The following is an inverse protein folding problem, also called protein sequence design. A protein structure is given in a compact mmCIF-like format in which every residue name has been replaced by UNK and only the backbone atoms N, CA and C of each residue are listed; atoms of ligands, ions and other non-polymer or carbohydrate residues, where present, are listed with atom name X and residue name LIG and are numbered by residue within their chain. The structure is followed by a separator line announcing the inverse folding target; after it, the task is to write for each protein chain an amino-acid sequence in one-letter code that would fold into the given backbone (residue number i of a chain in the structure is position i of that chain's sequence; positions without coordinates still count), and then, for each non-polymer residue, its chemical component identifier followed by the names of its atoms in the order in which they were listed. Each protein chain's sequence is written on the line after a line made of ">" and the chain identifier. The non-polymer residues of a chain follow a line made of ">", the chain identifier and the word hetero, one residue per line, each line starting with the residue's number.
data_IF_528332920817
#
_entry.id   IF_528332920817
#
_cell.length_a   1.000
_cell.length_b   1.000
_cell.length_c   1.000
_cell.angle_alpha   90.00
_cell.angle_beta   90.00
_cell.angle_gamma   90.00
#
_symmetry.space_group_name_H-M   'P 1'
#
loop_
_entity.id
_entity.type
_entity.pdbx_description
1 polymer ?
#
# COMPACT_ATOMS: atom_id res chain seq x y z
N UNK A 1 -14.13 3.70 10.12
CA UNK A 1 -12.85 3.67 10.08
C UNK A 1 -12.81 5.23 10.50
N UNK A 2 -11.37 5.38 10.71
CA UNK A 2 -10.96 6.22 11.61
C UNK A 2 -9.40 7.28 10.50
N UNK A 3 -9.73 8.45 9.75
CA UNK A 3 -8.76 8.41 8.32
C UNK A 3 -8.05 9.69 9.49
N UNK A 4 -6.60 9.97 9.25
CA UNK A 4 -6.22 11.42 10.27
C UNK A 4 -6.35 12.27 8.84
N UNK A 5 -6.32 13.43 9.10
CA UNK A 5 -5.93 14.71 8.05
C UNK A 5 -4.50 15.36 8.01
N UNK A 6 -3.45 14.86 8.81
CA UNK A 6 -2.02 15.49 9.00
C UNK A 6 -1.78 15.98 7.33
N UNK A 7 -1.57 14.95 5.96
CA UNK A 7 -1.37 15.36 4.98
C UNK A 7 -1.80 16.53 4.66
N UNK A 8 -3.17 17.02 4.48
CA UNK A 8 -4.15 17.89 4.53
C UNK A 8 -3.82 19.33 5.16
N UNK A 9 -3.65 19.06 6.74
CA UNK A 9 -3.53 20.12 7.31
C UNK A 9 -1.94 20.70 7.54
N UNK A 10 -0.98 19.82 6.86
CA UNK A 10 0.52 19.74 6.19
C UNK A 10 0.25 21.34 5.42
N UNK A 11 -0.28 20.10 4.16
CA UNK A 11 -0.19 21.42 2.81
C UNK A 11 -1.20 22.47 3.35
N UNK A 12 -2.10 22.64 3.69
CA UNK A 12 -3.47 23.85 4.12
C UNK A 12 -2.25 24.88 4.84
N UNK A 13 -1.42 24.71 5.59
CA UNK A 13 -0.48 25.64 6.55
C UNK A 13 0.91 25.26 6.00
N UNK A 14 0.94 24.94 4.76
CA UNK A 14 2.11 25.55 4.07
C UNK A 14 3.45 24.85 5.01
N UNK A 15 3.63 23.96 6.14
CA UNK A 15 4.46 23.32 6.97
C UNK A 15 4.87 21.73 6.42
N UNK A 16 5.78 21.54 6.36
CA UNK A 16 6.90 20.54 6.10
C UNK A 16 6.88 19.62 6.73
N UNK A 17 6.21 18.01 6.77
CA UNK A 17 6.86 17.23 7.99
C UNK A 17 8.11 17.39 8.72
N UNK A 18 8.65 17.45 8.04
CA UNK A 18 10.63 17.98 9.28
C UNK A 18 9.89 18.64 9.99
N UNK A 19 9.51 19.96 9.57
CA UNK A 19 9.53 21.20 10.43
C UNK A 19 8.62 20.75 12.10
N UNK A 20 7.40 20.37 11.40
CA UNK A 20 6.43 19.76 12.72
C UNK A 20 7.16 18.84 13.18
N UNK A 21 8.12 18.19 12.67
CA UNK A 21 8.98 16.51 13.86
C UNK A 21 9.80 17.63 14.54
N UNK A 22 10.45 18.76 14.39
CA UNK A 22 11.47 19.55 14.75
C UNK A 22 10.95 20.70 15.87
N UNK A 23 9.28 20.94 15.51
CA UNK A 23 8.83 21.66 16.56
C UNK A 23 7.93 21.16 17.24
N UNK A 24 7.74 19.90 17.64
CA UNK A 24 7.01 19.17 18.25
C UNK A 24 7.51 17.99 19.17
N UNK A 25 8.50 17.87 18.64
CA UNK A 25 9.97 16.31 19.13
C UNK A 25 9.43 15.04 18.85
N UNK A 26 8.23 14.95 17.84
CA UNK A 26 7.66 13.94 17.13
C UNK A 26 8.76 13.54 16.00
N UNK A 27 8.90 12.08 16.46
CA UNK A 27 10.23 11.28 15.42
C UNK A 27 9.82 11.58 14.03
N UNK A 28 10.74 12.04 12.95
CA UNK A 28 9.91 11.78 11.81
C UNK A 28 9.78 11.04 10.85
N UNK A 29 10.02 9.41 11.33
CA UNK A 29 9.23 8.62 11.08
C UNK A 29 8.03 8.26 11.69
N UNK A 30 7.75 8.66 12.47
CA UNK A 30 6.38 8.42 13.09
C UNK A 30 5.60 9.36 12.52
N UNK A 31 5.72 10.54 12.41
CA UNK A 31 4.97 11.71 11.84
C UNK A 31 5.05 11.18 9.79
N UNK A 32 6.35 10.56 9.29
CA UNK A 32 5.63 9.66 7.81
C UNK A 32 4.50 9.03 8.05
N UNK A 33 4.76 7.94 9.30
CA UNK A 33 3.52 6.53 9.30
C UNK A 33 2.43 7.07 9.53
N UNK A 34 2.00 8.44 10.43
CA UNK A 34 0.68 9.24 10.53
C UNK A 34 -0.04 10.59 9.09
N UNK A 35 1.17 10.80 8.90
CA UNK A 35 1.12 11.41 7.51
C UNK A 35 0.23 10.34 6.32
N UNK A 36 0.47 9.52 6.30
CA UNK A 36 0.63 8.44 4.93
C UNK A 36 -0.36 7.16 5.58
N UNK A 37 -1.03 7.61 6.75
CA UNK A 37 -2.16 7.14 7.35
C UNK A 37 -1.57 5.30 7.77
N UNK A 38 -0.82 5.11 7.72
CA UNK A 38 0.20 3.82 7.77
C UNK A 38 0.07 3.60 9.67
N UNK A 39 -0.23 4.23 10.46
CA UNK A 39 -0.56 4.57 11.83
C UNK A 39 -1.17 3.55 12.21
N UNK A 40 -1.17 2.36 13.00
CA UNK A 40 -1.99 1.67 13.80
C UNK A 40 -2.39 2.34 15.10
N UNK A 41 -1.54 3.40 15.62
CA UNK A 41 -2.03 3.71 17.01
C UNK A 41 -1.25 5.04 16.73
N UNK A 42 -1.78 6.09 17.21
CA UNK A 42 -1.25 7.46 17.86
C UNK A 42 -1.92 7.47 19.48
N UNK A 43 -0.49 7.91 20.44
CA UNK A 43 -0.84 8.04 21.91
C UNK A 43 -1.12 9.69 21.83
N UNK A 44 -1.88 9.90 22.96
CA UNK A 44 -2.70 10.83 23.21
C UNK A 44 -1.70 11.96 23.10
N UNK A 45 -0.35 11.73 23.61
CA UNK A 45 0.71 12.95 23.75
C UNK A 45 1.37 13.73 22.42
N UNK A 46 1.21 12.75 21.69
CA UNK A 46 1.59 12.80 20.06
C UNK A 46 0.25 13.86 19.84
N UNK A 47 -1.20 13.26 19.87
CA UNK A 47 -2.24 13.74 19.15
C UNK A 47 -2.42 15.09 19.73
N UNK A 48 -1.85 15.42 20.79
CA UNK A 48 -2.00 16.51 21.68
C UNK A 48 -1.13 17.44 21.35
N UNK A 49 0.04 17.04 20.89
CA UNK A 49 1.36 17.76 20.34
C UNK A 49 0.98 18.41 18.80
N UNK A 50 0.44 17.89 18.12
CA UNK A 50 -0.02 17.69 16.79
C UNK A 50 -1.04 18.79 16.59
N UNK A 51 -2.25 18.52 17.53
CA UNK A 51 -3.21 19.51 18.37
C UNK A 51 -2.91 20.76 18.39
N UNK A 52 -1.86 21.26 19.16
CA UNK A 52 -1.44 22.48 19.57
C UNK A 52 -0.45 22.83 19.01
N UNK A 53 0.03 22.34 17.84
CA UNK A 53 1.25 23.20 17.02
C UNK A 53 -0.04 23.42 15.99
N UNK A 54 -1.04 23.19 15.17
CA UNK A 54 -2.01 23.33 14.49
C UNK A 54 -2.89 24.48 15.02
N UNK A 55 -3.28 24.51 16.63
CA UNK A 55 -4.57 25.14 17.14
C UNK A 55 -5.69 24.66 16.43
N UNK A 56 -5.67 23.42 16.54
CA UNK A 56 -7.14 22.20 15.71
C UNK A 56 -7.80 21.42 17.90
N UNK A 57 -8.39 20.87 17.02
CA UNK A 57 -9.48 19.90 18.04
C UNK A 57 -9.21 18.49 17.39
N UNK A 58 -8.84 17.26 17.92
CA UNK A 58 -8.88 15.80 17.63
C UNK A 58 -10.10 16.06 16.70
N UNK A 59 -11.43 17.04 16.72
CA UNK A 59 -12.32 16.70 15.50
C UNK A 59 -11.86 17.00 13.96
N UNK A 60 -11.02 18.12 14.55
CA UNK A 60 -10.80 18.90 13.23
C UNK A 60 -9.34 17.87 12.88
N UNK A 61 -8.79 17.18 13.29
CA UNK A 61 -7.64 16.25 12.95
C UNK A 61 -7.97 15.14 12.28
N UNK A 62 -9.30 14.24 12.73
CA UNK A 62 -9.58 12.58 11.93
C UNK A 62 -10.94 12.70 11.48
N UNK A 63 -11.35 11.85 10.45
CA UNK A 63 -12.74 12.45 9.80
C UNK A 63 -12.85 10.61 10.40
N UNK A 64 -14.19 10.23 10.12
CA UNK A 64 -15.12 9.74 10.82
C UNK A 64 -15.98 8.58 9.28
N UNK A 65 -15.35 7.43 9.27
CA UNK A 65 -16.74 6.92 7.96
C UNK A 65 -16.95 5.52 9.32
N UNK A 66 -18.47 5.53 8.88
CA UNK A 66 -19.12 4.15 9.79
C UNK A 66 -18.46 2.74 8.88
N UNK A 67 -18.08 3.21 7.78
CA UNK A 67 -17.63 1.83 6.96
C UNK A 67 -16.03 1.89 6.94
N UNK A 68 -16.30 -0.29 7.69
CA UNK A 68 -14.76 -0.46 7.92
C UNK A 68 -14.75 -1.74 6.65
N UNK A 69 -13.51 -2.08 5.69
CA UNK A 69 -13.15 -2.88 4.82
C UNK A 69 -11.64 -3.78 5.36
N UNK A 70 -12.10 -5.32 5.04
CA UNK A 70 -11.14 -6.22 4.96
C UNK A 70 -10.21 -6.83 3.57
N UNK A 71 -9.42 -6.64 3.30
CA UNK A 71 -8.99 -7.24 2.09
C UNK A 71 -8.23 -8.69 1.77
N UNK A 72 -8.86 -9.86 1.42
CA UNK A 72 -7.92 -10.83 1.50
C UNK A 72 -7.09 -11.32 0.02
N UNK A 73 -6.58 -11.90 -0.18
CA UNK A 73 -6.72 -12.76 -1.33
C UNK A 73 -6.56 -14.10 -1.23
N UNK A 74 -6.53 -15.22 -2.32
CA UNK A 74 -6.94 -16.63 -2.68
C UNK A 74 -6.31 -17.16 -3.69
N UNK A 75 -5.92 -17.66 -3.88
CA UNK A 75 -6.14 -18.29 -5.14
C UNK A 75 -6.50 -19.71 -4.98
N UNK A 76 -7.15 -20.02 -6.17
CA UNK A 76 -7.94 -21.50 -6.10
C UNK A 76 -7.10 -22.67 -6.15
N UNK A 77 -5.63 -22.95 -6.33
CA UNK A 77 -4.68 -23.89 -6.22
C UNK A 77 -3.89 -23.49 -5.68
N UNK A 78 -2.37 -23.88 -5.60
CA UNK A 78 -1.09 -23.79 -5.65
C UNK A 78 -0.77 -22.30 -6.13
N UNK A 79 -0.17 -21.35 -5.53
CA UNK A 79 0.56 -19.85 -6.26
C UNK A 79 0.93 -20.16 -7.64
N UNK A 80 1.29 -20.97 -8.01
CA UNK A 80 2.10 -21.21 -9.36
C UNK A 80 1.63 -22.42 -9.91
N UNK A 81 0.17 -22.98 -9.75
CA UNK A 81 -0.47 -23.67 -10.47
C UNK A 81 -1.89 -23.07 -11.23
N UNK A 82 -1.83 -22.21 -10.13
CA UNK A 82 -3.31 -21.30 -10.64
C UNK A 82 -3.36 -20.37 -11.70
N UNK A 83 -4.16 -19.72 -12.62
CA UNK A 83 -4.05 -18.78 -13.19
C UNK A 83 -5.19 -17.61 -13.09
N UNK A 84 -5.47 -17.77 -11.96
CA UNK A 84 -6.87 -17.27 -11.11
C UNK A 84 -6.31 -16.40 -10.36
N UNK A 85 -6.70 -14.87 -9.92
CA UNK A 85 -6.13 -14.63 -8.44
C UNK A 85 -7.41 -13.65 -8.07
N UNK A 86 -8.23 -14.00 -6.82
CA UNK A 86 -9.27 -13.56 -6.54
C UNK A 86 -9.08 -12.76 -5.12
N UNK A 87 -9.81 -11.41 -5.02
CA UNK A 87 -9.71 -10.77 -4.51
C UNK A 87 -11.08 -10.68 -3.53
N UNK A 88 -10.94 -11.40 -2.28
CA UNK A 88 -12.26 -11.14 -1.41
C UNK A 88 -12.12 -9.48 -0.81
N UNK A 89 -13.27 -8.49 -0.95
CA UNK A 89 -13.67 -7.72 -0.24
C UNK A 89 -14.92 -7.47 1.12
N UNK A 90 -14.28 -7.57 2.02
CA UNK A 90 -15.26 -7.32 3.32
C UNK A 90 -15.68 -6.50 4.02
N UNK A 91 -16.87 -5.78 4.10
CA UNK A 91 -17.71 -4.84 4.30
C UNK A 91 -17.81 -4.49 5.45
N UNK A 92 -17.91 -3.89 6.66
CA UNK A 92 -18.41 -4.03 7.71
C UNK A 92 -19.30 -2.31 7.62
N UNK A 93 -20.63 -1.96 8.52
CA UNK A 93 -20.49 -1.04 8.82
C UNK A 93 -20.97 -0.93 10.42
N UNK A 94 -20.73 -0.05 11.06
CA UNK A 94 -20.53 0.07 12.54
C UNK A 94 -20.49 -1.14 13.36
N UNK A 95 -19.58 -1.72 12.83
CA UNK A 95 -18.92 -3.67 13.07
C UNK A 95 -19.91 -4.65 12.83
N UNK A 96 -20.93 -3.64 11.62
CA UNK A 96 -22.10 -4.77 11.74
C UNK A 96 -21.11 -5.05 10.11
N UNK A 97 -21.63 -6.89 9.84
CA UNK A 97 -21.18 -7.15 8.66
C UNK A 97 -22.20 -6.50 7.60
N UNK A 98 -21.56 -6.49 6.11
CA UNK A 98 -22.93 -5.99 5.67
C UNK A 98 -22.93 -7.13 4.28
N UNK A 99 -21.32 -7.58 3.92
CA UNK A 99 -21.22 -8.41 2.49
C UNK A 99 -19.95 -8.66 2.20
N UNK A 100 -19.48 -9.59 1.67
CA UNK A 100 -18.12 -9.83 0.90
C UNK A 100 -18.37 -9.73 -0.55
N UNK A 101 -17.66 -8.93 -1.11
CA UNK A 101 -17.07 -9.06 -2.64
C UNK A 101 -16.10 -9.46 -3.47
N UNK A 102 -16.29 -10.04 -3.97
CA UNK A 102 -15.54 -11.07 -4.68
C UNK A 102 -14.95 -10.51 -6.64
N UNK A 103 -13.77 -10.98 -6.74
CA UNK A 103 -13.26 -9.96 -8.26
C UNK A 103 -12.07 -11.08 -8.04
N UNK A 104 -12.43 -12.03 -9.36
CA UNK A 104 -11.24 -12.91 -9.66
C UNK A 104 -10.42 -12.17 -10.82
N UNK A 105 -9.41 -12.15 -10.62
CA UNK A 105 -8.16 -11.58 -11.87
C UNK A 105 -7.83 -12.57 -12.28
N UNK A 106 -7.58 -12.39 -13.63
CA UNK A 106 -6.19 -13.13 -14.36
C UNK A 106 -5.09 -12.77 -14.23
N UNK A 107 -3.97 -13.59 -14.06
CA UNK A 107 -2.48 -13.91 -14.16
C UNK A 107 -1.80 -14.09 -14.91
N UNK A 108 -1.22 -13.50 -15.31
CA UNK A 108 0.47 -14.65 -16.31
C UNK A 108 1.92 -14.37 -16.36
N UNK A 109 2.56 -14.61 -16.61
CA UNK A 109 3.64 -14.43 -16.21
C UNK A 109 4.00 -13.33 -18.26
N UNK A 110 4.59 -12.03 -17.81
CA UNK A 110 5.31 -11.97 -19.00
C UNK A 110 6.66 -12.16 -18.96
N UNK A 111 7.49 -12.47 -20.15
CA UNK A 111 8.62 -11.97 -19.98
C UNK A 111 9.18 -10.09 -20.40
N UNK A 112 10.34 -9.51 -19.89
CA UNK A 112 10.57 -8.39 -20.32
C UNK A 112 11.85 -8.00 -19.68
N UNK A 113 12.17 -7.13 -20.88
CA UNK A 113 14.05 -6.65 -20.21
C UNK A 113 14.21 -5.46 -19.47
N UNK A 114 15.19 -5.68 -18.66
CA UNK A 114 15.90 -4.44 -17.48
C UNK A 114 17.29 -4.22 -18.21
N UNK A 115 17.30 -2.93 -18.45
CA UNK A 115 18.65 -2.49 -18.74
C UNK A 115 19.57 -3.05 -17.51
N UNK A 116 20.86 -3.39 -17.67
CA UNK A 116 21.55 -3.66 -16.74
C UNK A 116 22.69 -2.81 -16.48
N UNK A 117 23.21 -2.11 -17.87
CA UNK A 117 24.16 -1.17 -18.10
C UNK A 117 23.59 -0.32 -18.88
N UNK A 118 24.83 1.15 -18.61
CA UNK A 118 24.14 2.17 -19.49
C UNK A 118 25.65 2.52 -19.81
N UNK A 119 25.88 3.19 -21.24
CA UNK A 119 26.52 3.92 -22.09
C UNK A 119 26.79 5.01 -20.78
N UNK A 120 27.90 5.86 -21.46
CA UNK A 120 28.37 6.90 -20.80
C UNK A 120 27.25 8.39 -21.46
N UNK A 121 26.48 8.36 -22.29
CA UNK A 121 25.39 9.20 -22.78
C UNK A 121 24.12 8.58 -22.36
N UNK A 122 24.14 7.93 -21.31
CA UNK A 122 22.81 7.37 -21.25
C UNK A 122 22.05 6.10 -21.93
N UNK A 123 22.69 5.50 -22.88
CA UNK A 123 22.30 4.82 -23.57
C UNK A 123 21.74 3.18 -23.21
N UNK A 124 20.67 2.30 -22.87
CA UNK A 124 21.23 0.82 -22.50
C UNK A 124 22.03 0.21 -23.17
N UNK A 125 22.61 -0.67 -22.33
CA UNK A 125 23.98 -1.69 -23.65
C UNK A 125 23.56 -3.11 -23.74
N UNK A 126 23.70 -3.61 -22.27
CA UNK A 126 23.07 -4.52 -21.59
C UNK A 126 21.49 -4.84 -21.31
N UNK A 127 20.65 -6.31 -21.21
CA UNK A 127 19.77 -6.11 -20.86
C UNK A 127 19.62 -7.65 -20.50
N UNK A 128 18.96 -7.95 -19.32
CA UNK A 128 18.47 -8.99 -18.53
C UNK A 128 16.79 -9.16 -18.83
N UNK A 129 16.49 -10.16 -19.18
CA UNK A 129 15.15 -11.11 -19.04
C UNK A 129 15.30 -11.29 -17.79
N UNK A 130 13.92 -10.43 -17.18
CA UNK A 130 13.11 -10.73 -16.06
C UNK A 130 11.80 -11.20 -16.26
N UNK A 131 11.15 -12.24 -15.12
CA UNK A 131 10.01 -12.97 -15.34
C UNK A 131 8.64 -11.55 -14.45
N UNK A 132 8.10 -10.77 -15.43
CA UNK A 132 7.15 -10.12 -14.84
C UNK A 132 5.67 -10.80 -14.41
N UNK A 133 5.16 -10.83 -13.27
CA UNK A 133 3.67 -11.33 -12.74
C UNK A 133 2.96 -10.05 -13.45
N UNK A 134 2.12 -10.59 -14.39
CA UNK A 134 1.08 -9.49 -14.49
C UNK A 134 -0.40 -10.27 -14.42
N UNK A 135 -0.93 -8.78 -13.74
CA UNK A 135 -2.07 -9.55 -13.42
C UNK A 135 -3.53 -8.36 -13.67
N UNK A 136 -4.94 -8.71 -13.80
CA UNK A 136 -5.44 -8.00 -14.40
C UNK A 136 -7.07 -8.63 -13.74
N UNK A 137 -7.08 -7.63 -12.67
CA UNK A 137 -8.66 -7.47 -12.45
C UNK A 137 -9.70 -7.37 -13.48
N UNK A 138 -11.20 -7.48 -12.82
CA UNK A 138 -12.28 -6.87 -13.73
C UNK A 138 -12.50 -5.05 -13.29
N UNK A 139 -13.12 -4.47 -14.53
CA UNK A 139 -13.63 -2.96 -14.27
C UNK A 139 -14.63 -2.79 -13.22
N UNK A 140 -15.64 -4.20 -12.40
CA UNK A 140 -16.25 -4.22 -11.48
C UNK A 140 -15.36 -3.86 -9.88
N UNK A 141 -13.99 -4.57 -10.11
CA UNK A 141 -13.25 -3.74 -8.72
C UNK A 141 -13.23 -2.20 -8.68
N UNK A 142 -12.86 -1.72 -9.96
CA UNK A 142 -12.71 -0.09 -9.92
C UNK A 142 -14.37 0.34 -9.65
N UNK A 143 -15.69 -0.25 -10.33
CA UNK A 143 -16.98 0.32 -9.82
C UNK A 143 -17.09 0.27 -8.49
N UNK A 144 -16.88 -0.64 -7.72
CA UNK A 144 -17.16 -0.95 -6.54
C UNK A 144 -16.64 0.14 -5.95
N UNK A 145 -15.50 0.58 -5.61
CA UNK A 145 -15.07 1.91 -5.74
C UNK A 145 -15.87 3.10 -5.84
N UNK A 146 -16.48 3.32 -7.00
CA UNK A 146 -17.42 4.01 -6.78
C UNK A 146 -18.51 3.63 -6.74
N UNK A 147 -19.26 2.46 -6.53
CA UNK A 147 -20.56 2.30 -5.97
C UNK A 147 -20.38 2.92 -4.51
N UNK A 148 -19.33 2.51 -3.75
CA UNK A 148 -19.26 3.01 -2.29
C UNK A 148 -19.26 4.45 -1.84
N UNK A 149 -18.48 5.27 -2.90
CA UNK A 149 -18.48 6.75 -3.02
C UNK A 149 -20.19 7.29 -3.46
N UNK A 150 -20.60 6.51 -3.71
CA UNK A 150 -22.13 6.74 -4.25
C UNK A 150 -23.30 6.34 -3.22
N UNK A 151 -22.50 6.20 -1.93
CA UNK A 151 -23.92 5.82 -0.83
C UNK A 151 -24.39 6.65 0.05
N UNK A 152 -25.33 7.05 0.23
CA UNK A 152 -26.07 7.99 0.80
C UNK A 152 -25.43 8.83 2.24
N UNK A 153 -24.70 7.79 2.60
CA UNK A 153 -23.79 8.25 4.04
C UNK A 153 -22.41 9.08 3.67
N UNK A 154 -22.13 9.12 2.51
CA UNK A 154 -20.96 9.47 1.82
C UNK A 154 -20.96 10.66 0.90
N UNK A 155 -21.92 11.59 1.52
CA UNK A 155 -22.03 12.74 0.75
C UNK A 155 -21.18 13.71 0.40
N UNK A 156 -20.12 13.45 1.46
CA UNK A 156 -19.11 14.43 1.48
C UNK A 156 -18.08 13.80 0.38
N UNK A 157 -17.72 13.89 -0.84
CA UNK A 157 -16.77 13.81 -1.78
C UNK A 157 -15.27 13.63 -1.08
N UNK A 158 -14.78 14.78 -0.53
CA UNK A 158 -13.30 14.58 0.44
C UNK A 158 -13.29 13.26 0.88
N UNK A 159 -14.21 13.24 1.79
CA UNK A 159 -14.24 11.17 2.85
C UNK A 159 -14.32 10.28 1.98
N UNK A 160 -15.38 10.23 0.75
CA UNK A 160 -15.00 9.44 -0.51
C UNK A 160 -13.95 8.95 -1.18
N UNK A 161 -13.16 10.23 -0.94
CA UNK A 161 -11.93 9.98 -2.33
C UNK A 161 -10.59 9.44 -0.91
N UNK A 162 -10.77 9.80 0.32
CA UNK A 162 -9.87 9.08 1.53
C UNK A 162 -10.06 7.64 1.72
N UNK A 163 -11.54 7.35 1.16
CA UNK A 163 -12.23 5.84 1.63
C UNK A 163 -11.60 5.10 0.34
N UNK A 164 -11.37 5.52 -0.82
CA UNK A 164 -11.12 4.84 -1.87
C UNK A 164 -9.60 4.46 -1.62
N UNK A 165 -8.94 5.63 -1.53
CA UNK A 165 -7.48 5.46 -1.15
C UNK A 165 -6.89 4.85 -0.07
N UNK A 166 -8.01 4.13 0.80
CA UNK A 166 -7.65 3.57 2.00
C UNK A 166 -7.99 1.64 2.13
N UNK A 167 -8.67 1.79 0.45
CA UNK A 167 -9.77 0.56 0.10
C UNK A 167 -7.90 -0.29 -0.97
N UNK A 168 -7.66 1.23 -1.68
CA UNK A 168 -6.66 0.98 -2.50
C UNK A 168 -5.22 0.25 -2.25
N UNK A 169 -4.67 1.29 -0.80
CA UNK A 169 -4.08 0.83 0.18
C UNK A 169 -4.23 -0.81 0.25
N UNK A 170 -5.21 -1.24 0.84
CA UNK A 170 -5.30 -2.20 1.83
C UNK A 170 -5.62 -3.61 0.26
N UNK A 171 -5.51 -3.17 -0.70
CA UNK A 171 -5.63 -4.00 -1.88
C UNK A 171 -4.14 -4.14 -2.76
N UNK A 172 -3.56 -2.71 -2.45
CA UNK A 172 -1.84 -2.53 -3.21
C UNK A 172 -1.22 -3.61 -1.83
N UNK A 173 -1.06 -3.78 -0.78
CA UNK A 173 -0.44 -4.28 0.36
C UNK A 173 -0.88 -5.70 0.27
N UNK A 174 -2.13 -6.35 0.35
CA UNK A 174 -2.38 -7.55 -0.24
C UNK A 174 -1.70 -8.18 -2.10
N UNK A 175 -1.79 -7.73 -2.26
CA UNK A 175 -0.87 -8.06 -4.18
C UNK A 175 0.83 -8.06 -3.46
N UNK A 176 1.22 -7.11 -2.72
CA UNK A 176 2.49 -7.11 -2.44
C UNK A 176 2.53 -8.57 -1.06
N UNK A 177 1.93 -8.55 -0.88
CA UNK A 177 2.10 -10.01 -0.15
C UNK A 177 2.20 -11.45 -0.73
N UNK A 178 0.86 -11.23 -1.75
CA UNK A 178 1.17 -12.34 -3.21
C UNK A 178 2.38 -12.00 -3.60
N UNK A 179 2.72 -11.69 -3.88
CA UNK A 179 3.96 -11.42 -5.12
C UNK A 179 5.01 -11.84 -4.36
N UNK A 180 5.66 -11.67 -3.19
CA UNK A 180 6.14 -12.39 -2.13
C UNK A 180 6.13 -13.67 -2.08
N UNK A 181 5.02 -14.10 -1.47
CA UNK A 181 4.60 -15.91 -2.00
C UNK A 181 4.92 -16.40 -2.99
N UNK A 182 4.40 -15.86 -4.12
CA UNK A 182 4.86 -16.13 -5.41
C UNK A 182 6.02 -16.35 -5.80
N UNK A 183 7.01 -15.59 -5.57
CA UNK A 183 8.61 -15.23 -5.23
C UNK A 183 9.36 -15.92 -4.71
N UNK A 184 9.03 -16.32 -3.80
CA UNK A 184 9.58 -16.87 -2.75
C UNK A 184 10.56 -18.12 -2.62
N UNK A 185 10.27 -18.82 -3.46
CA UNK A 185 11.71 -19.91 -3.76
C UNK A 185 13.12 -18.95 -4.12
N UNK A 186 12.62 -18.27 -5.35
CA UNK A 186 13.82 -17.03 -5.60
C UNK A 186 14.17 -16.68 -4.52
N UNK A 187 13.41 -16.06 -3.09
CA UNK A 187 13.92 -15.46 -1.80
C UNK A 187 14.58 -16.39 -1.39
N UNK A 188 14.47 -17.47 -1.28
CA UNK A 188 14.74 -18.88 -0.61
C UNK A 188 16.13 -18.82 -0.93
N UNK A 189 16.38 -18.98 -2.06
CA UNK A 189 17.64 -19.02 -2.90
C UNK A 189 18.50 -17.86 -2.60
N UNK A 190 18.18 -16.68 -2.38
CA UNK A 190 18.78 -15.42 -2.07
C UNK A 190 19.82 -15.31 -0.75
N UNK A 191 18.40 -16.01 0.29
CA UNK A 191 18.72 -15.80 1.37
C UNK A 191 20.25 -17.04 1.63
N UNK A 192 19.65 -18.23 1.41
CA UNK A 192 20.66 -19.40 1.32
C UNK A 192 22.05 -18.74 1.12
N UNK A 193 22.52 -18.10 -0.45
CA UNK A 193 23.63 -18.03 -1.09
C UNK A 193 24.22 -16.61 -0.69
N UNK A 194 23.45 -16.06 -0.41
CA UNK A 194 24.14 -14.13 0.13
C UNK A 194 24.32 -13.56 1.26
N UNK A 195 23.36 -14.08 1.88
CA UNK A 195 22.93 -13.41 3.42
C UNK A 195 24.24 -13.78 4.19
N UNK A 196 24.64 -15.43 4.07
CA UNK A 196 25.83 -15.99 4.87
C UNK A 196 26.98 -15.02 4.75
N UNK A 197 26.92 -14.27 3.80
CA UNK A 197 28.32 -13.52 3.79
C UNK A 197 28.13 -11.72 4.24
N UNK A 198 27.13 -11.45 4.46
CA UNK A 198 26.98 -9.93 4.94
C UNK A 198 27.25 -9.59 6.38
N UNK A 199 27.30 -8.61 7.09
CA UNK A 199 27.18 -7.69 7.74
C UNK A 199 25.52 -8.02 8.32
N UNK A 200 25.27 -7.93 9.78
CA UNK A 200 24.27 -7.50 10.37
C UNK A 200 23.03 -6.44 9.64
N UNK A 201 23.86 -4.98 9.46
CA UNK A 201 23.03 -4.01 8.95
C UNK A 201 23.26 -4.06 7.52
N UNK A 202 23.81 -4.72 6.53
CA UNK A 202 23.71 -5.09 5.55
C UNK A 202 22.56 -6.60 5.13
N UNK A 203 22.56 -7.41 6.12
CA UNK A 203 21.44 -7.99 5.57
C UNK A 203 19.98 -7.30 6.08
N UNK A 204 20.01 -6.76 6.69
CA UNK A 204 18.53 -5.97 7.00
C UNK A 204 18.35 -5.41 5.46
N UNK A 205 19.33 -4.22 5.13
CA UNK A 205 19.45 -3.29 3.63
C UNK A 205 18.93 -4.34 2.71
N UNK A 206 19.56 -5.45 2.46
CA UNK A 206 19.41 -6.31 1.06
C UNK A 206 18.50 -7.16 1.12
N UNK A 207 17.92 -7.52 2.47
CA UNK A 207 16.69 -8.24 2.62
C UNK A 207 15.32 -7.42 1.68
N UNK A 208 15.02 -6.14 2.83
CA UNK A 208 14.33 -4.77 2.15
C UNK A 208 14.86 -4.67 0.52
N UNK A 209 15.91 -4.65 0.00
CA UNK A 209 16.23 -4.16 -1.47
C UNK A 209 15.70 -5.33 -2.36
N UNK A 210 15.64 -6.59 -1.80
CA UNK A 210 15.36 -7.85 -2.57
C UNK A 210 14.16 -8.02 -2.23
N UNK A 211 13.05 -7.37 -1.20
CA UNK A 211 11.51 -7.78 -0.76
C UNK A 211 11.28 -6.32 -2.39
N UNK A 212 11.77 -5.26 -2.71
CA UNK A 212 11.39 -4.25 -3.17
C UNK A 212 11.48 -4.72 -4.48
N UNK A 213 12.62 -5.18 -4.91
CA UNK A 213 12.82 -5.67 -6.28
C UNK A 213 11.82 -7.14 -6.48
N UNK A 214 11.69 -7.81 -5.53
CA UNK A 214 10.18 -8.60 -5.95
C UNK A 214 9.01 -7.87 -5.84
N UNK A 215 8.59 -7.24 -5.14
CA UNK A 215 7.82 -6.31 -5.41
C UNK A 215 7.19 -5.24 -6.81
N UNK A 216 8.46 -4.89 -7.18
CA UNK A 216 8.48 -4.11 -8.61
C UNK A 216 8.49 -4.72 -9.36
N UNK A 217 8.24 -6.42 -9.14
CA UNK A 217 8.17 -7.33 -10.63
C UNK A 217 6.91 -7.89 -10.80
N UNK A 218 5.51 -6.98 -9.63
CA UNK A 218 4.43 -7.09 -9.93
C UNK A 218 3.62 -6.26 -11.14
N UNK A 219 2.93 -6.04 -12.10
CA UNK A 219 2.36 -5.19 -12.71
C UNK A 219 0.77 -5.45 -12.44
N UNK A 220 -0.16 -4.44 -12.20
CA UNK A 220 -1.42 -4.66 -12.24
C UNK A 220 -2.28 -3.62 -12.89
N UNK A 221 -3.53 -3.69 -13.20
CA UNK A 221 -4.19 -3.28 -14.01
C UNK A 221 -5.53 -2.24 -12.82
N UNK A 222 -4.71 -1.92 -11.56
CA UNK A 222 -5.39 -1.32 -10.52
C UNK A 222 -4.47 -0.05 -10.19
N UNK A 223 -5.55 0.74 -11.15
CA UNK A 223 -4.76 2.47 -10.73
C UNK A 223 -5.37 3.05 -9.51
N UNK A 224 -4.13 2.96 -8.99
CA UNK A 224 -4.22 4.31 -8.02
C UNK A 224 -4.72 5.70 -8.50
N UNK A 225 -6.06 6.14 -7.99
CA UNK A 225 -6.39 7.34 -8.23
C UNK A 225 -5.33 8.26 -7.25
#
# INVERSE_FOLDING_TARGET
>A
MIINRLSVLLAERNVRANRLAVETGIAPSTLTRINNNRSSQIDYETLNSICNFFKITPNDFFDYSPFDFEVVLSTKEEIKASDELTIFIQVQKFNSYIGTFEFTGKYKNSEDYVPTEFASDGTPENFMEVEILEVVFPDELTSFVKFINNQPLLEDASLSLKMNTEIYKKVEEALKEFTKDYYNDEFNDFLTNYVSILEPNQVDKEIKSKVSEIESRLRTNIMPF
#
